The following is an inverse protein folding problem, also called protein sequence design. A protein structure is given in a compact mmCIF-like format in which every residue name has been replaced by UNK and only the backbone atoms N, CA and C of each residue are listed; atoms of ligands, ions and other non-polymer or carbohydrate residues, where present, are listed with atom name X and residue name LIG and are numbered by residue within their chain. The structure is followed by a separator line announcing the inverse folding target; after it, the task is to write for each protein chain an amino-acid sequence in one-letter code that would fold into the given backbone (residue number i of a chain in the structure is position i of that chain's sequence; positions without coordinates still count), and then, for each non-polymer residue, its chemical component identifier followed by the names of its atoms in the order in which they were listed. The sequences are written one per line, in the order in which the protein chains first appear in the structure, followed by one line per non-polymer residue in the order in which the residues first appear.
data_IF_315801601465
#
_entry.id   IF_315801601465
#
_cell.length_a   1.000
_cell.length_b   1.000
_cell.length_c   1.000
_cell.angle_alpha   90.00
_cell.angle_beta   90.00
_cell.angle_gamma   90.00
#
_symmetry.space_group_name_H-M   'P 1'
#
loop_
_entity.id
_entity.type
_entity.pdbx_description
1 polymer ?
#
# COMPACT_ATOMS: atom_id res chain seq x y z
N UNK A 1 20.93 8.58 10.69
CA UNK A 1 19.69 8.37 9.65
C UNK A 1 18.45 9.07 9.95
N UNK A 2 18.10 9.98 9.24
CA UNK A 2 16.77 11.00 9.84
C UNK A 2 15.15 9.88 9.57
N UNK A 3 15.07 9.16 10.17
CA UNK A 3 14.08 8.55 9.96
C UNK A 3 12.50 9.23 9.32
N UNK A 4 12.21 8.85 7.68
CA UNK A 4 11.26 10.07 7.36
C UNK A 4 9.89 9.69 7.92
N UNK A 5 9.51 10.77 8.36
CA UNK A 5 8.17 10.32 8.91
C UNK A 5 6.91 9.63 7.91
N UNK A 6 6.00 8.67 8.20
CA UNK A 6 5.41 8.14 6.78
C UNK A 6 3.65 8.90 7.13
N UNK A 7 3.09 9.65 6.53
CA UNK A 7 1.76 10.26 7.11
C UNK A 7 0.91 9.34 6.58
N UNK A 8 0.01 8.35 7.40
CA UNK A 8 -1.39 7.98 6.50
C UNK A 8 -2.41 8.50 7.05
N UNK A 9 -2.98 7.92 5.39
CA UNK A 9 -4.77 8.41 5.63
C UNK A 9 -5.61 6.84 5.27
N UNK A 10 -6.42 6.71 5.87
CA UNK A 10 -6.97 5.46 6.45
C UNK A 10 -8.46 5.72 5.33
N UNK A 11 -8.49 4.91 4.67
CA UNK A 11 -9.97 4.24 4.19
C UNK A 11 -10.40 3.22 4.59
N UNK A 12 -11.52 3.22 5.41
CA UNK A 12 -12.10 1.86 6.64
C UNK A 12 -12.88 1.27 5.28
N UNK A 13 -12.95 2.06 4.35
CA UNK A 13 -14.55 1.47 3.54
C UNK A 13 -14.38 1.51 1.73
N UNK A 14 -14.51 0.38 0.86
CA UNK A 14 -14.37 1.48 -0.53
C UNK A 14 -15.31 2.17 -0.79
N UNK A 15 -16.57 2.45 -0.27
CA UNK A 15 -17.23 3.83 -0.64
C UNK A 15 -17.05 5.29 -0.44
N UNK A 16 -15.19 5.32 0.11
CA UNK A 16 -14.82 6.41 0.46
C UNK A 16 -13.61 5.85 -0.48
N UNK A 17 -13.36 5.29 -1.08
CA UNK A 17 -11.93 5.08 -1.98
C UNK A 17 -11.60 6.10 -2.60
N UNK A 18 -12.34 7.14 -3.44
CA UNK A 18 -11.95 8.39 -4.16
C UNK A 18 -12.41 9.36 -3.40
N UNK A 19 -12.89 9.66 -2.41
CA UNK A 19 -12.51 10.51 -1.14
C UNK A 19 -11.20 10.91 -0.54
N UNK A 20 -10.94 9.39 -0.06
CA UNK A 20 -9.89 9.24 0.31
C UNK A 20 -8.34 9.34 -0.29
N UNK A 21 -8.34 8.85 -1.44
CA UNK A 21 -7.69 8.94 -2.81
C UNK A 21 -7.11 10.40 -2.96
N UNK A 22 -8.29 11.55 -3.32
CA UNK A 22 -8.20 13.41 -3.46
C UNK A 22 -7.02 13.45 -2.34
N UNK A 23 -7.67 13.61 -0.30
CA UNK A 23 -7.26 13.88 0.29
C UNK A 23 -5.81 13.08 0.30
N UNK A 24 -5.34 12.08 -0.16
CA UNK A 24 -3.75 11.68 -0.32
C UNK A 24 -2.91 12.17 -1.39
N UNK A 25 -3.96 12.73 -2.55
CA UNK A 25 -2.79 13.45 -3.67
C UNK A 25 -2.75 15.27 -3.13
N UNK A 26 -3.84 15.74 -2.93
CA UNK A 26 -4.00 17.00 -2.15
C UNK A 26 -2.82 17.05 -0.78
N UNK A 27 -2.65 15.97 -0.23
CA UNK A 27 -1.35 15.72 0.71
C UNK A 27 -0.17 15.80 0.21
N UNK A 28 -0.24 14.97 -0.77
CA UNK A 28 0.93 14.79 -1.50
C UNK A 28 1.60 15.94 -2.11
N UNK A 29 1.17 16.31 -2.97
CA UNK A 29 1.14 17.75 -3.74
C UNK A 29 1.31 18.99 -2.68
N UNK A 30 0.67 19.41 -1.50
CA UNK A 30 0.92 20.07 -0.39
C UNK A 30 1.89 19.89 0.38
N UNK A 31 2.57 18.70 0.17
CA UNK A 31 3.92 18.49 1.34
C UNK A 31 5.15 17.96 0.26
N UNK A 32 5.07 17.88 -0.92
CA UNK A 32 5.63 17.16 -1.48
C UNK A 32 6.78 15.88 -1.12
N UNK A 33 5.28 15.24 -1.15
CA UNK A 33 5.38 13.63 -0.37
C UNK A 33 5.44 12.65 -1.62
N UNK A 34 6.32 11.67 -1.38
CA UNK A 34 5.41 10.48 -2.46
C UNK A 34 4.41 9.72 -1.92
N UNK A 35 3.62 9.54 -3.07
CA UNK A 35 2.32 8.55 -2.66
C UNK A 35 1.98 7.29 -2.91
N UNK A 36 1.93 6.21 -2.31
CA UNK A 36 1.27 4.79 -1.61
C UNK A 36 0.56 4.60 -1.29
N UNK A 37 -0.07 3.29 -2.33
CA UNK A 37 -1.36 3.02 -1.75
C UNK A 37 -1.32 1.53 -1.19
N UNK A 38 -1.62 1.37 0.44
CA UNK A 38 -1.34 0.00 0.44
C UNK A 38 -2.65 -0.76 0.62
N UNK A 39 -2.96 -1.62 -0.08
CA UNK A 39 -3.74 -2.49 0.54
C UNK A 39 -4.19 -3.32 1.39
N UNK A 40 -4.80 -3.55 2.08
CA UNK A 40 -4.53 -4.42 4.01
C UNK A 40 -5.85 -4.95 4.18
N UNK A 41 -5.02 -5.95 4.91
CA UNK A 41 -6.10 -6.74 5.48
C UNK A 41 -6.70 -5.96 7.20
N UNK A 42 -7.96 -5.81 7.34
CA UNK A 42 -8.26 -5.28 8.42
C UNK A 42 -7.64 -5.56 9.68
N UNK A 43 -7.24 -4.96 10.43
CA UNK A 43 -6.65 -5.18 11.71
C UNK A 43 -7.62 -5.67 12.73
N UNK A 44 -7.53 -6.35 13.64
CA UNK A 44 -8.16 -6.58 15.01
C UNK A 44 -7.65 -5.24 16.06
N UNK A 45 -8.91 -4.45 16.65
CA UNK A 45 -8.27 -2.95 17.56
C UNK A 45 -7.57 -3.75 18.90
N UNK A 46 -7.96 -4.70 19.13
CA UNK A 46 -7.45 -5.04 20.11
C UNK A 46 -6.25 -5.94 20.07
N UNK A 47 -5.52 -6.61 19.28
CA UNK A 47 -4.40 -7.39 19.08
C UNK A 47 -3.36 -6.48 18.16
N UNK A 48 -4.33 -5.69 17.70
CA UNK A 48 -3.31 -4.92 16.00
C UNK A 48 -3.15 -6.28 15.09
N UNK A 49 -3.54 -7.07 15.02
CA UNK A 49 -3.66 -8.51 14.28
C UNK A 49 -4.55 -8.02 13.10
N UNK A 50 -4.09 -8.41 11.84
CA UNK A 50 -4.68 -8.62 10.40
C UNK A 50 -5.26 -9.74 10.47
N UNK A 51 -6.51 -10.11 9.82
CA UNK A 51 -7.25 -11.34 9.25
C UNK A 51 -6.35 -12.04 8.32
N UNK A 52 -5.63 -11.61 7.77
CA UNK A 52 -4.55 -11.93 6.63
C UNK A 52 -3.17 -12.46 7.10
N UNK A 53 -2.76 -13.57 7.41
CA UNK A 53 -1.60 -14.07 8.08
C UNK A 53 -0.05 -12.86 6.96
N UNK A 54 -0.69 -13.55 5.37
CA UNK A 54 0.50 -12.54 4.94
C UNK A 54 0.37 -10.95 5.19
N UNK A 55 -0.71 -10.39 5.53
CA UNK A 55 -0.49 -8.99 6.01
C UNK A 55 0.05 -8.79 7.28
N UNK A 56 -0.16 -9.67 8.24
CA UNK A 56 0.78 -9.38 9.11
C UNK A 56 2.03 -9.88 8.92
N UNK A 57 2.85 -10.64 8.19
CA UNK A 57 4.24 -10.55 8.23
C UNK A 57 4.66 -9.39 7.10
N UNK A 58 3.74 -8.93 6.02
CA UNK A 58 4.43 -8.00 5.28
C UNK A 58 4.72 -6.94 5.88
N UNK A 59 3.64 -6.46 6.45
CA UNK A 59 3.20 -5.15 7.84
C UNK A 59 4.37 -4.29 7.69
N UNK A 60 5.68 -5.44 8.78
CA UNK A 60 6.82 -4.69 9.00
C UNK A 60 8.21 -4.10 8.19
N UNK A 61 7.51 -5.27 7.24
CA UNK A 61 8.51 -4.95 5.70
C UNK A 61 8.76 -3.62 5.79
N UNK A 62 6.83 -3.53 4.86
CA UNK A 62 6.69 -2.89 4.20
C UNK A 62 7.10 -1.13 4.83
N UNK A 63 6.52 -0.60 5.92
CA UNK A 63 6.81 0.17 6.96
C UNK A 63 8.42 -0.08 7.31
N UNK A 64 8.49 -0.52 7.24
CA UNK A 64 10.63 -0.30 7.42
C UNK A 64 10.82 0.21 5.88
N UNK A 65 10.50 -0.37 4.87
CA UNK A 65 10.97 0.16 3.46
C UNK A 65 10.28 1.64 3.36
N UNK A 66 9.18 1.87 3.31
CA UNK A 66 8.63 3.31 3.48
C UNK A 66 9.14 4.68 5.01
N UNK A 67 9.81 3.79 5.62
CA UNK A 67 10.49 4.99 6.70
C UNK A 67 11.62 4.99 6.23
N UNK A 68 12.78 4.55 5.07
CA UNK A 68 13.93 3.87 4.47
C UNK A 68 13.67 5.01 3.54
N UNK A 69 12.72 5.48 2.92
CA UNK A 69 12.16 5.89 1.57
C UNK A 69 13.10 7.36 1.75
N UNK A 70 13.53 7.75 0.96
CA UNK A 70 14.18 8.99 0.46
C UNK A 70 13.45 10.52 0.96
N UNK A 71 12.35 10.00 0.19
CA UNK A 71 11.23 11.20 0.18
C UNK A 71 10.12 10.83 1.17
N UNK A 72 9.75 12.25 2.09
CA UNK A 72 8.04 11.90 2.45
C UNK A 72 7.43 11.27 1.72
N UNK A 73 6.94 10.48 2.79
CA UNK A 73 5.52 9.40 2.72
C UNK A 73 4.17 9.73 3.10
N UNK A 74 3.34 9.94 1.89
CA UNK A 74 2.14 9.72 2.07
C UNK A 74 1.71 8.11 2.08
N UNK A 75 0.67 7.54 3.13
CA UNK A 75 0.20 6.45 3.04
C UNK A 75 -0.98 6.35 3.05
N UNK A 76 -1.82 6.27 1.87
CA UNK A 76 -3.20 5.62 1.59
C UNK A 76 -3.09 4.05 2.44
N UNK A 77 -3.68 3.95 3.29
CA UNK A 77 -4.27 2.39 3.42
C UNK A 77 -5.98 2.06 3.26
N UNK A 78 -6.15 1.29 2.03
CA UNK A 78 -7.27 0.45 2.16
C UNK A 78 -7.75 -0.35 2.73
N UNK A 79 -8.39 -0.74 3.46
CA UNK A 79 -8.95 -1.83 4.75
C UNK A 79 -9.56 -2.49 3.68
N UNK A 80 -9.26 -3.63 3.73
CA UNK A 80 -10.54 -4.52 3.17
C UNK A 80 -10.88 -6.03 4.94
N UNK A 81 -12.45 -5.79 5.08
CA UNK A 81 -12.76 -6.83 6.29
C UNK A 81 -12.72 -7.98 5.48
N UNK A 82 -12.69 -9.38 5.88
CA UNK A 82 -12.20 -10.65 5.70
C UNK A 82 -13.74 -11.05 5.08
N UNK A 83 -14.93 -10.54 5.74
CA UNK A 83 -16.38 -10.74 4.90
C UNK A 83 -16.80 -10.38 3.64
N UNK A 84 -16.27 -9.32 3.54
CA UNK A 84 -16.24 -8.52 2.03
C UNK A 84 -15.84 -8.89 1.34
N UNK A 85 -13.83 -9.03 1.57
CA UNK A 85 -13.16 -9.74 0.64
C UNK A 85 -12.65 -10.82 0.26
N UNK A 86 -13.02 -11.54 0.97
CA UNK A 86 -12.31 -13.74 0.86
C UNK A 86 -13.47 -13.83 0.22
N UNK A 87 -13.21 -14.67 -0.68
CA UNK A 87 -13.86 -15.39 -1.96
C UNK A 87 -15.14 -14.13 -2.69
N UNK A 88 -14.84 -12.95 -2.68
CA UNK A 88 -15.83 -12.03 -3.43
C UNK A 88 -14.89 -11.51 -4.82
N UNK A 89 -15.31 -12.19 -5.63
CA UNK A 89 -14.36 -11.86 -7.40
C UNK A 89 -15.50 -10.43 -7.65
N UNK A 90 -16.09 -9.63 -6.97
CA UNK A 90 -16.64 -8.43 -7.13
C UNK A 90 -16.76 -7.78 -6.28
N UNK A 91 -15.82 -7.65 -5.53
CA UNK A 91 -15.31 -6.57 -4.29
C UNK A 91 -14.79 -5.48 -5.27
N UNK A 92 -14.76 -4.01 -4.64
CA UNK A 92 -14.87 -3.04 -5.11
C UNK A 92 -13.18 -2.73 -5.67
N UNK A 93 -12.48 -3.21 -4.84
CA UNK A 93 -10.85 -2.94 -5.12
C UNK A 93 -10.51 -4.00 -6.28
N UNK A 94 -11.10 -5.66 -6.18
CA UNK A 94 -10.74 -6.17 -7.58
C UNK A 94 -11.51 -5.83 -9.28
N UNK A 95 -12.39 -4.95 -9.08
CA UNK A 95 -12.94 -4.94 -10.15
C UNK A 95 -12.61 -3.34 -10.32
N UNK A 96 -12.00 -2.54 -9.80
CA UNK A 96 -11.88 -1.17 -10.31
C UNK A 96 -10.52 -1.10 -10.82
N UNK A 97 -11.08 -0.12 -12.06
CA UNK A 97 -9.53 -0.06 -13.51
C UNK A 97 -8.68 0.40 -13.15
N UNK A 98 -8.25 0.66 -12.38
CA UNK A 98 -7.33 1.22 -11.60
C UNK A 98 -6.50 0.16 -10.53
N UNK A 99 -6.95 0.28 -9.85
CA UNK A 99 -6.33 -1.49 -8.67
C UNK A 99 -5.92 -2.75 -9.25
N UNK A 100 -7.40 -3.24 -9.73
CA UNK A 100 -7.31 -4.47 -10.29
C UNK A 100 -6.82 -5.19 -9.31
N UNK A 101 -7.30 -5.23 -8.28
CA UNK A 101 -6.50 -6.00 -6.96
C UNK A 101 -6.59 -7.65 -7.05
N UNK A 102 -5.23 -8.03 -7.28
CA UNK A 102 -5.43 -9.52 -7.44
C UNK A 102 -5.43 -10.32 -5.85
N UNK A 103 -4.56 -9.75 -5.29
CA UNK A 103 -4.82 -10.14 -3.40
C UNK A 103 -4.29 -9.41 -2.87
N UNK A 104 -4.29 -9.69 -1.18
CA UNK A 104 -3.77 -8.81 -0.55
C UNK A 104 -2.31 -9.58 0.12
N UNK A 105 -1.39 -8.61 1.10
CA UNK A 105 -1.39 -7.46 0.61
C UNK A 105 -0.94 -6.90 -0.23
N UNK A 106 -1.33 -5.49 -0.96
CA UNK A 106 -0.64 -5.37 -2.18
C UNK A 106 -0.15 -3.72 -1.92
N UNK A 107 1.34 -2.97 -2.61
CA UNK A 107 1.23 -2.11 -2.70
C UNK A 107 1.25 -1.61 -3.88
N UNK A 108 1.19 -0.38 -4.12
CA UNK A 108 1.23 0.87 -5.45
C UNK A 108 2.22 1.86 -5.18
N UNK A 109 2.93 2.55 -5.76
CA UNK A 109 3.38 3.89 -5.59
C UNK A 109 2.63 4.67 -6.96
N UNK A 110 2.30 6.17 -6.70
CA UNK A 110 1.51 6.64 -7.71
C UNK A 110 2.68 7.94 -7.44
N UNK A 111 2.85 7.51 -8.88
CA UNK A 111 4.15 8.38 -9.58
C UNK A 111 3.42 10.26 -10.66
N UNK A 112 3.39 11.29 -10.45
CA UNK A 112 2.84 12.39 -11.06
C UNK A 112 1.67 11.92 -11.57
N UNK A 113 0.84 11.31 -10.37
CA UNK A 113 -1.01 11.23 -11.17
C UNK A 113 -1.00 9.91 -11.87
N UNK A 114 -0.13 9.50 -12.37
CA UNK A 114 -0.41 7.45 -12.67
C UNK A 114 -0.24 6.42 -11.84
N UNK A 115 -0.35 5.76 -12.26
CA UNK A 115 -0.15 4.17 -11.30
C UNK A 115 0.70 4.02 -11.30
N UNK A 116 2.09 3.45 -10.58
CA UNK A 116 3.04 2.21 -11.12
C UNK A 116 2.26 1.03 -10.91
N UNK A 117 3.02 0.02 -11.90
CA UNK A 117 2.84 -1.50 -11.47
C UNK A 117 2.69 -1.99 -9.82
N UNK A 118 2.32 -2.55 -9.25
CA UNK A 118 2.22 -3.24 -8.05
C UNK A 118 3.94 -3.04 -7.72
N UNK A 119 4.48 -2.72 -6.34
CA UNK A 119 5.51 -2.75 -5.94
C UNK A 119 6.14 -4.10 -5.06
N UNK A 120 4.69 -4.90 -4.91
CA UNK A 120 4.83 -5.93 -3.64
C UNK A 120 3.68 -6.80 -5.20
N UNK A 121 4.22 -7.45 -5.72
CA UNK A 121 3.43 -8.58 -5.96
C UNK A 121 4.31 -9.73 -5.57
N UNK A 122 3.40 -10.37 -4.04
CA UNK A 122 3.94 -11.50 -3.69
C UNK A 122 5.44 -12.14 -3.26
N UNK A 123 6.17 -11.25 -3.03
CA UNK A 123 7.68 -11.90 -2.35
C UNK A 123 8.13 -12.42 -1.37
N UNK A 124 6.44 -12.94 -0.77
CA UNK A 124 6.74 -14.09 0.22
C UNK A 124 6.71 -15.54 -0.71
N UNK A 125 6.41 -15.54 -1.77
CA UNK A 125 6.68 -17.00 -2.42
C UNK A 125 7.67 -17.46 -3.00
N UNK A 126 8.59 -16.59 -2.95
CA UNK A 126 9.87 -16.87 -2.94
C UNK A 126 11.02 -15.55 -2.79
N UNK A 127 11.78 -15.82 -1.40
CA UNK A 127 13.18 -15.68 -0.54
C UNK A 127 14.16 -14.56 -1.45
N UNK A 128 13.86 -13.62 -1.94
CA UNK A 128 14.57 -12.29 -2.87
C UNK A 128 14.25 -11.12 -2.38
N UNK A 129 15.33 -10.61 -2.36
CA UNK A 129 16.31 -9.08 -1.27
C UNK A 129 15.58 -7.90 -1.75
N UNK A 130 14.76 -7.82 -0.86
CA UNK A 130 14.25 -6.21 -0.83
C UNK A 130 15.53 -4.96 -1.28
N UNK A 131 16.76 -5.70 -0.80
CA UNK A 131 17.71 -4.14 -0.94
C UNK A 131 19.18 -4.86 -1.99
N UNK A 132 19.11 -4.51 -3.14
CA UNK A 132 20.20 -4.69 -3.85
C UNK A 132 20.13 -3.25 -4.57
N UNK A 133 20.86 -2.04 -4.18
CA UNK A 133 20.63 -1.22 -5.00
C UNK A 133 21.74 -0.94 -6.13
N UNK A 134 21.30 -0.45 -7.07
CA UNK A 134 22.39 0.73 -7.69
C UNK A 134 21.53 1.76 -8.64
N UNK A 135 21.42 2.79 -8.60
CA UNK A 135 20.63 4.30 -9.38
C UNK A 135 20.52 3.39 -10.17
N UNK A 136 19.39 3.07 -10.65
CA UNK A 136 18.80 3.31 -12.50
C UNK A 136 17.68 3.23 -12.17
N UNK A 137 16.61 4.61 -13.27
CA UNK A 137 15.47 4.31 -13.63
C UNK A 137 14.99 3.06 -13.90
N UNK A 138 13.93 2.84 -13.82
CA UNK A 138 13.35 1.72 -13.86
C UNK A 138 14.43 0.25 -13.51
N UNK A 139 14.00 0.11 -13.11
CA UNK A 139 13.02 -1.54 -12.60
C UNK A 139 13.42 -2.33 -10.69
N UNK A 140 12.53 -2.24 -10.22
CA UNK A 140 12.04 -2.51 -8.90
C UNK A 140 12.37 -4.37 -9.20
N UNK A 141 13.38 -4.78 -9.01
CA UNK A 141 14.20 -6.41 -9.36
C UNK A 141 15.04 -6.21 -8.73
#
# INVERSE_FOLDING_TARGET
MSTTAVHTILCPDPQYYHESLDQARAFSQAHGSDLFILVFGQRDPTSGKSWCPDCDQAFPIIMEALERHTNPVCLLELVVARESYKGNPSHPYRIDPQLQLKAIPQLHRIDTGHWKDPLIELCYANHRSIYSGTASTTNWC
#
